data_IF_502579915783
#
_entry.id   IF_502579915783
#
_cell.length_a   1.000
_cell.length_b   1.000
_cell.length_c   1.000
_cell.angle_alpha   90.00
_cell.angle_beta   90.00
_cell.angle_gamma   90.00
#
_symmetry.space_group_name_H-M   'P 1'
#
loop_
_entity.id
_entity.type
_entity.pdbx_description
1 polymer ?
#
# COMPACT_ATOMS: atom_id res chain seq x y z
N UNK A 1 48.88 -42.28 -57.13
CA UNK A 1 46.91 -41.75 -56.63
C UNK A 1 46.92 -41.82 -54.99
N UNK A 2 46.66 -40.49 -55.15
CA UNK A 2 46.34 -39.60 -53.82
C UNK A 2 46.16 -38.31 -53.89
N UNK A 3 44.82 -37.82 -54.96
CA UNK A 3 44.71 -36.37 -54.54
C UNK A 3 43.30 -36.19 -54.74
N UNK A 4 42.46 -36.74 -53.75
CA UNK A 4 40.99 -36.50 -53.56
C UNK A 4 40.43 -36.09 -52.10
N UNK A 5 41.07 -35.97 -51.23
CA UNK A 5 40.26 -35.81 -49.92
C UNK A 5 40.60 -34.03 -49.55
N UNK A 6 41.56 -33.50 -49.82
CA UNK A 6 41.29 -31.66 -49.61
C UNK A 6 40.18 -31.03 -50.22
N UNK A 7 39.52 -30.95 -51.17
CA UNK A 7 38.73 -30.48 -51.40
C UNK A 7 37.48 -30.40 -50.42
N UNK A 8 37.05 -31.53 -49.80
CA UNK A 8 35.83 -31.65 -48.80
C UNK A 8 36.10 -31.13 -47.37
N UNK A 9 37.35 -31.14 -47.26
CA UNK A 9 37.45 -30.32 -46.02
C UNK A 9 36.90 -29.10 -45.67
N UNK A 10 37.52 -28.35 -46.95
CA UNK A 10 37.63 -26.73 -47.19
C UNK A 10 35.84 -26.14 -47.52
N UNK A 11 35.33 -27.19 -48.12
CA UNK A 11 34.13 -26.64 -47.71
C UNK A 11 33.25 -27.03 -46.47
N UNK A 12 33.34 -27.75 -45.91
CA UNK A 12 32.74 -28.25 -44.09
C UNK A 12 33.26 -27.19 -43.31
N UNK A 13 34.13 -26.29 -43.26
CA UNK A 13 34.70 -25.71 -41.75
C UNK A 13 34.04 -24.16 -42.38
N UNK A 14 34.09 -23.69 -43.91
CA UNK A 14 33.25 -22.52 -44.56
C UNK A 14 31.73 -22.74 -44.19
N UNK A 15 30.65 -23.70 -44.23
CA UNK A 15 29.71 -23.91 -43.56
C UNK A 15 29.46 -23.84 -42.06
N UNK A 16 30.62 -24.17 -41.16
CA UNK A 16 30.67 -23.96 -39.71
C UNK A 16 30.74 -23.18 -39.35
N UNK A 17 31.54 -22.43 -40.12
CA UNK A 17 31.80 -20.37 -39.36
C UNK A 17 30.85 -19.92 -39.84
N UNK A 18 29.58 -19.93 -41.07
CA UNK A 18 29.33 -18.86 -41.06
C UNK A 18 27.28 -19.85 -40.36
N UNK A 19 27.88 -20.98 -40.30
CA UNK A 19 26.24 -20.86 -39.25
C UNK A 19 26.78 -20.52 -37.72
N UNK A 20 28.03 -20.68 -37.24
CA UNK A 20 28.55 -19.92 -36.14
C UNK A 20 27.98 -18.52 -35.73
N UNK A 21 28.45 -17.90 -36.88
CA UNK A 21 28.42 -16.52 -37.04
C UNK A 21 26.56 -15.90 -37.67
N UNK A 22 25.94 -16.89 -37.64
CA UNK A 22 24.58 -16.59 -37.83
C UNK A 22 23.79 -16.59 -36.67
N UNK A 23 23.97 -17.98 -35.76
CA UNK A 23 23.81 -18.28 -34.30
C UNK A 23 23.91 -17.02 -33.25
N UNK A 24 25.20 -16.41 -33.32
CA UNK A 24 25.62 -15.61 -32.42
C UNK A 24 25.05 -14.12 -32.99
N UNK A 25 24.83 -13.78 -33.84
CA UNK A 25 24.30 -12.58 -34.29
C UNK A 25 22.33 -12.82 -33.87
N UNK A 26 21.69 -14.06 -33.73
CA UNK A 26 20.64 -13.92 -33.02
C UNK A 26 20.63 -13.79 -31.75
N UNK A 27 21.61 -14.15 -30.77
CA UNK A 27 21.72 -14.45 -29.67
C UNK A 27 21.54 -12.73 -29.08
N UNK A 28 22.66 -11.62 -30.19
CA UNK A 28 22.52 -10.49 -29.49
C UNK A 28 21.19 -9.81 -29.88
N UNK A 29 20.45 -10.03 -30.81
CA UNK A 29 19.72 -9.08 -31.38
C UNK A 29 18.09 -9.71 -30.21
N UNK A 30 18.34 -10.94 -29.38
CA UNK A 30 17.53 -11.13 -28.65
C UNK A 30 17.63 -10.44 -27.55
N UNK A 31 18.73 -10.30 -27.01
CA UNK A 31 19.12 -9.59 -25.85
C UNK A 31 18.58 -8.12 -25.47
N UNK A 32 18.13 -7.38 -26.78
CA UNK A 32 18.03 -5.91 -26.73
C UNK A 32 16.59 -5.33 -26.41
N UNK A 33 15.75 -6.50 -26.53
CA UNK A 33 14.07 -6.97 -26.15
C UNK A 33 13.61 -7.42 -25.04
N UNK A 34 14.73 -7.35 -23.72
CA UNK A 34 14.56 -7.50 -22.42
C UNK A 34 13.61 -6.38 -21.97
N UNK A 35 12.36 -5.93 -22.04
CA UNK A 35 12.01 -5.37 -20.94
C UNK A 35 12.20 -5.11 -20.18
N UNK A 36 13.03 -4.00 -19.68
CA UNK A 36 13.21 -3.23 -18.43
C UNK A 36 12.03 -3.34 -17.51
N UNK A 37 11.35 -4.80 -16.93
CA UNK A 37 10.71 -4.32 -16.32
C UNK A 37 11.12 -3.33 -14.90
N UNK A 38 10.73 -1.71 -14.79
CA UNK A 38 11.57 -1.07 -13.88
C UNK A 38 10.38 -1.80 -13.13
N UNK A 39 10.88 -2.29 -12.28
CA UNK A 39 10.09 -2.42 -10.75
C UNK A 39 9.92 -0.60 -10.06
N UNK A 40 8.87 -0.52 -10.50
CA UNK A 40 8.64 1.20 -9.90
C UNK A 40 8.04 0.33 -8.47
N UNK A 41 9.57 -0.28 -7.87
CA UNK A 41 8.87 -0.04 -6.23
C UNK A 41 8.45 1.43 -6.23
N UNK A 42 7.27 1.55 -6.00
CA UNK A 42 7.05 2.96 -5.50
C UNK A 42 6.99 2.51 -3.67
N UNK A 43 8.05 3.88 -3.21
CA UNK A 43 8.50 3.65 -2.21
C UNK A 43 7.81 3.94 -1.16
N UNK A 44 7.30 3.06 -0.65
CA UNK A 44 5.80 2.72 0.60
C UNK A 44 6.05 4.00 1.25
N UNK A 45 5.10 5.23 1.03
CA UNK A 45 5.37 6.30 2.19
C UNK A 45 4.83 5.57 3.37
N UNK A 46 5.61 6.06 4.23
CA UNK A 46 5.11 6.42 5.88
C UNK A 46 5.18 7.57 6.14
N UNK A 47 4.25 6.98 6.86
CA UNK A 47 3.36 8.36 7.96
C UNK A 47 3.42 8.06 9.17
N UNK A 48 3.48 8.95 10.23
CA UNK A 48 2.92 8.96 11.75
C UNK A 48 1.29 8.99 11.54
N UNK A 49 0.89 7.93 12.39
CA UNK A 49 -0.72 7.45 12.60
C UNK A 49 -0.68 7.07 14.28
N UNK A 50 -1.84 7.85 14.25
CA UNK A 50 -2.32 7.47 15.76
C UNK A 50 -3.92 7.07 15.96
N UNK A 51 -4.30 6.38 17.07
CA UNK A 51 -5.53 6.16 17.27
C UNK A 51 -6.45 6.61 18.43
N UNK A 52 -6.75 7.63 18.65
CA UNK A 52 -7.46 8.49 19.57
C UNK A 52 -8.84 8.07 19.82
N UNK A 53 -9.10 8.04 21.02
CA UNK A 53 -10.09 7.95 22.06
C UNK A 53 -10.92 8.86 21.74
N UNK A 54 -12.19 8.97 21.03
CA UNK A 54 -13.16 9.85 21.21
C UNK A 54 -14.57 9.45 21.89
N UNK A 55 -14.93 10.30 22.84
CA UNK A 55 -16.36 10.68 23.53
C UNK A 55 -17.28 11.35 23.13
N UNK A 56 -18.38 11.04 22.71
CA UNK A 56 -19.90 11.66 22.45
C UNK A 56 -21.15 11.21 22.46
N UNK A 57 -21.85 11.50 22.29
CA UNK A 57 -23.34 11.35 22.51
C UNK A 57 -24.10 11.03 21.10
N UNK A 58 -24.50 10.16 20.56
CA UNK A 58 -25.71 9.41 19.81
C UNK A 58 -26.51 10.06 19.51
N UNK A 59 -27.10 10.14 18.19
CA UNK A 59 -28.38 10.59 18.09
C UNK A 59 -29.56 10.29 19.34
N UNK A 60 -29.26 9.43 19.74
CA UNK A 60 -30.27 8.90 21.03
C UNK A 60 -30.25 8.93 22.27
N UNK A 61 -29.18 9.91 22.34
CA UNK A 61 -28.27 10.14 23.79
C UNK A 61 -27.63 9.94 24.76
N UNK A 62 -27.25 8.54 24.12
CA UNK A 62 -26.30 7.27 24.57
C UNK A 62 -25.00 7.80 24.69
N UNK A 63 -24.62 7.43 25.74
CA UNK A 63 -22.81 7.47 25.56
C UNK A 63 -22.01 6.98 24.20
N UNK A 64 -21.59 7.34 23.45
CA UNK A 64 -20.75 6.78 22.41
C UNK A 64 -19.06 7.11 22.19
N UNK A 65 -18.64 5.84 22.36
CA UNK A 65 -16.86 5.60 22.18
C UNK A 65 -16.48 5.56 20.78
N UNK A 66 -15.64 6.37 20.02
CA UNK A 66 -14.99 6.35 19.25
C UNK A 66 -13.56 5.67 19.39
N UNK A 67 -13.10 5.13 18.31
CA UNK A 67 -11.95 4.91 18.26
C UNK A 67 -11.09 5.41 16.90
N UNK A 68 -10.29 6.51 17.04
CA UNK A 68 -10.29 6.88 15.71
C UNK A 68 -8.76 7.38 14.75
N UNK A 69 -8.80 6.48 14.11
CA UNK A 69 -7.81 6.72 13.34
C UNK A 69 -7.27 7.63 12.31
N UNK A 70 -6.24 8.49 12.82
CA UNK A 70 -5.77 10.44 12.29
C UNK A 70 -4.61 9.90 11.64
N UNK A 71 -4.26 10.75 10.54
CA UNK A 71 -2.85 10.79 9.76
C UNK A 71 -3.05 12.51 9.31
N UNK A 72 -1.28 12.47 9.49
CA UNK A 72 -1.05 14.04 8.66
C UNK A 72 0.30 13.53 7.23
N UNK A 73 -0.81 13.68 6.13
CA UNK A 73 0.21 13.81 4.86
C UNK A 73 0.06 15.05 4.22
N UNK A 74 1.07 14.92 3.41
CA UNK A 74 1.66 15.83 2.06
C UNK A 74 1.15 15.26 1.05
N UNK A 75 0.54 15.83 0.33
CA UNK A 75 -0.26 15.82 -0.77
C UNK A 75 0.74 15.82 -1.58
N UNK A 76 1.65 14.70 -2.46
CA UNK A 76 2.56 15.09 -3.54
C UNK A 76 2.26 14.76 -4.64
N UNK A 77 0.83 14.20 -4.85
CA UNK A 77 0.27 13.60 -6.35
C UNK A 77 -0.46 14.89 -6.81
N UNK A 78 -0.26 14.99 -7.58
CA UNK A 78 -0.64 16.11 -9.39
C UNK A 78 -2.17 15.84 -9.10
N UNK A 79 -3.15 15.74 -8.06
CA UNK A 79 -4.76 15.09 -7.77
C UNK A 79 -5.17 16.22 -7.13
N UNK A 80 -6.25 16.03 -6.21
CA UNK A 80 -6.54 15.96 -4.76
C UNK A 80 -6.88 14.73 -4.40
N UNK A 81 -6.55 14.10 -3.69
CA UNK A 81 -6.69 13.13 -2.51
C UNK A 81 -7.93 12.96 -1.29
N UNK A 82 -8.49 12.39 -1.60
CA UNK A 82 -10.14 12.08 -1.17
C UNK A 82 -9.84 11.26 -0.06
N UNK A 83 -9.24 10.05 -0.26
CA UNK A 83 -8.82 9.24 0.67
C UNK A 83 -7.62 8.12 0.35
N UNK A 84 -7.17 7.69 1.53
CA UNK A 84 -5.99 6.46 1.10
C UNK A 84 -6.26 5.82 1.71
N UNK A 85 -5.50 4.36 1.17
CA UNK A 85 -5.23 2.89 2.29
C UNK A 85 -4.15 2.81 2.45
N UNK A 86 -3.81 2.47 3.72
CA UNK A 86 -2.90 1.72 4.78
C UNK A 86 -2.60 0.52 4.88
N UNK A 87 -1.49 0.32 5.53
CA UNK A 87 -1.38 -0.75 6.46
C UNK A 87 -0.73 -0.18 7.76
N UNK A 88 -1.63 -0.66 8.92
CA UNK A 88 -1.45 -0.49 10.36
C UNK A 88 0.03 -0.58 10.96
N UNK A 89 1.62 -0.38 11.23
CA UNK A 89 2.49 -0.88 11.54
C UNK A 89 2.60 -0.88 13.02
N UNK A 90 3.08 -2.25 13.61
CA UNK A 90 4.10 -1.88 15.29
C UNK A 90 5.13 -1.43 15.34
N UNK A 91 6.00 -1.19 16.39
CA UNK A 91 7.27 -0.73 16.63
C UNK A 91 8.43 -1.52 15.72
N UNK A 92 8.01 -3.00 15.28
CA UNK A 92 8.61 -3.56 14.54
C UNK A 92 8.40 -3.18 13.15
N UNK A 93 7.56 -2.80 12.61
CA UNK A 93 7.60 -2.53 11.32
C UNK A 93 6.33 -3.67 10.53
N UNK A 94 5.89 -4.29 11.40
CA UNK A 94 4.83 -5.54 11.42
C UNK A 94 3.25 -5.22 10.99
N UNK A 95 2.71 -5.77 10.09
CA UNK A 95 1.45 -5.43 9.22
C UNK A 95 0.51 -5.77 10.68
N UNK A 96 0.09 -5.30 11.65
CA UNK A 96 -1.05 -5.31 12.78
C UNK A 96 -2.48 -5.73 12.25
N UNK A 97 -2.85 -4.42 11.12
CA UNK A 97 -4.23 -4.46 10.41
C UNK A 97 -4.26 -3.47 9.16
N UNK A 98 -5.04 -2.90 8.56
CA UNK A 98 -5.10 -1.87 7.39
C UNK A 98 -6.75 -1.13 7.90
N UNK A 99 -6.61 -0.07 6.88
CA UNK A 99 -8.13 0.74 7.14
C UNK A 99 -7.87 1.57 5.51
N UNK A 100 -8.55 2.23 5.15
CA UNK A 100 -8.89 3.14 4.63
C UNK A 100 -9.43 4.67 4.92
N UNK A 101 -8.87 5.31 5.04
CA UNK A 101 -9.12 6.88 5.37
C UNK A 101 -9.53 7.83 4.37
N UNK A 102 -10.53 8.58 5.06
CA UNK A 102 -11.11 9.77 4.00
C UNK A 102 -10.26 11.02 4.48
N UNK A 103 -9.74 11.90 3.59
CA UNK A 103 -9.32 13.41 3.37
C UNK A 103 -9.65 14.41 3.91
N UNK A 104 -9.52 15.45 4.35
CA UNK A 104 -9.47 16.45 4.51
C UNK A 104 -10.48 16.51 5.68
N UNK A 105 -11.16 17.98 5.62
CA UNK A 105 -12.50 18.57 6.44
C UNK A 105 -13.31 18.30 5.84
N UNK A 106 -14.70 17.84 6.08
CA UNK A 106 -15.58 17.04 5.66
C UNK A 106 -15.34 16.54 4.86
N UNK A 107 -14.42 15.65 4.45
CA UNK A 107 -13.74 14.86 3.50
C UNK A 107 -13.97 15.98 1.57
N UNK A 108 -13.82 16.68 1.53
CA UNK A 108 -12.93 17.48 0.66
C UNK A 108 -11.80 17.28 -0.09
N UNK A 109 -11.34 16.58 0.73
CA UNK A 109 -9.51 16.32 0.16
C UNK A 109 -8.56 16.79 0.56
N UNK A 110 -7.57 16.42 -0.12
CA UNK A 110 -6.11 17.55 -0.11
C UNK A 110 -6.39 18.17 -1.44
N UNK A 111 -5.79 18.92 -1.44
CA UNK A 111 -5.34 19.40 -2.39
C UNK A 111 -3.87 19.29 -3.29
N UNK A 112 -3.15 19.33 -4.39
CA UNK A 112 -1.91 19.13 -4.81
C UNK A 112 -1.22 20.49 -4.08
N UNK A 113 0.08 19.90 -3.80
CA UNK A 113 1.04 20.42 -2.29
C UNK A 113 0.71 20.93 -1.87
N UNK A 114 -0.85 20.72 -0.73
CA UNK A 114 -1.13 21.01 0.39
C UNK A 114 -0.93 19.78 1.45
N UNK A 115 -1.01 20.04 2.74
CA UNK A 115 -1.09 19.09 4.06
C UNK A 115 -2.57 19.40 4.12
N UNK A 116 -2.38 18.15 4.90
CA UNK A 116 -3.96 17.94 5.48
C UNK A 116 -4.25 16.28 6.44
N UNK A 117 -5.18 16.05 6.83
CA UNK A 117 -5.27 14.94 7.99
C UNK A 117 -6.60 14.05 6.80
N UNK A 118 -5.74 12.68 7.50
CA UNK A 118 -6.91 11.90 6.76
C UNK A 118 -7.49 10.82 7.88
N UNK A 119 -8.87 10.74 8.47
CA UNK A 119 -8.98 9.75 9.53
C UNK A 119 -10.04 8.93 8.84
N UNK A 120 -10.16 7.72 10.02
CA UNK A 120 -11.15 6.73 9.94
C UNK A 120 -11.00 6.52 11.33
N UNK A 121 -13.05 6.06 11.56
CA UNK A 121 -13.32 5.69 12.67
C UNK A 121 -13.48 4.11 12.84
N UNK A 122 -12.21 3.72 13.06
CA UNK A 122 -11.61 1.97 13.63
C UNK A 122 -12.51 0.64 14.10
N UNK A 123 -13.24 1.82 15.15
CA UNK A 123 -14.55 0.55 16.06
C UNK A 123 -15.20 2.02 16.96
N UNK A 124 -16.16 1.70 17.06
CA UNK A 124 -17.03 2.46 18.11
C UNK A 124 -18.03 1.46 19.13
N UNK A 125 -17.81 1.94 20.24
CA UNK A 125 -18.05 1.18 21.12
C UNK A 125 -19.97 2.12 21.90
N UNK A 126 -20.76 1.70 21.39
CA UNK A 126 -22.16 2.29 22.14
C UNK A 126 -22.79 1.82 23.92
N UNK A 127 -23.45 3.02 24.62
CA UNK A 127 -23.37 3.37 25.41
C UNK A 127 -24.65 2.24 25.69
N UNK A 128 -25.12 1.70 24.92
CA UNK A 128 -26.27 -0.06 25.22
C UNK A 128 -25.38 -0.69 26.20
N UNK A 129 -24.49 -0.83 25.88
CA UNK A 129 -23.49 -1.81 26.53
C UNK A 129 -22.97 -0.95 28.01
N UNK A 130 -22.57 -0.38 28.38
CA UNK A 130 -23.18 0.37 29.74
C UNK A 130 -24.30 0.00 30.46
N UNK A 131 -25.34 0.26 29.79
CA UNK A 131 -26.68 0.14 30.67
C UNK A 131 -26.99 -1.39 30.82
N UNK A 132 -26.48 -2.64 29.81
CA UNK A 132 -26.43 -3.94 30.32
C UNK A 132 -25.37 -4.54 30.80
N UNK A 133 -23.85 -3.90 31.32
CA UNK A 133 -23.18 -4.81 31.40
C UNK A 133 -22.49 -3.88 33.01
N UNK A 134 -23.21 -2.33 32.87
CA UNK A 134 -22.62 -1.82 34.15
C UNK A 134 -21.22 -1.19 33.28
N UNK A 135 -20.81 -0.25 34.42
CA UNK A 135 -19.77 0.66 34.41
C UNK A 135 -18.16 0.09 34.35
N UNK A 136 -18.01 -0.78 35.11
CA UNK A 136 -16.69 -1.20 35.10
C UNK A 136 -16.52 -2.25 34.14
N UNK A 137 -17.59 -2.91 33.81
CA UNK A 137 -17.37 -3.96 31.97
C UNK A 137 -16.94 -2.77 31.16
N UNK A 138 -18.05 -2.13 31.10
CA UNK A 138 -17.81 -1.26 30.00
C UNK A 138 -16.63 -0.34 29.51
N UNK A 139 -16.15 0.01 31.24
CA UNK A 139 -14.86 0.90 30.62
C UNK A 139 -13.45 -0.15 30.89
N UNK A 140 -13.73 -1.58 31.72
CA UNK A 140 -12.74 -2.79 30.90
C UNK A 140 -12.68 -3.07 28.97
N UNK A 141 -13.14 -2.98 28.36
CA UNK A 141 -13.79 -3.14 27.42
C UNK A 141 -12.99 -2.21 26.69
N UNK A 142 -13.50 -1.18 26.56
CA UNK A 142 -12.34 0.54 26.43
C UNK A 142 -11.34 0.26 26.58
N UNK A 143 -10.68 -0.13 27.39
CA UNK A 143 -9.57 -0.43 28.23
C UNK A 143 -8.78 -1.51 27.12
N UNK A 144 -9.13 -2.29 27.19
CA UNK A 144 -8.71 -3.35 26.67
C UNK A 144 -8.34 -3.22 24.95
N UNK A 145 -9.57 -2.66 23.78
CA UNK A 145 -9.31 -2.55 22.81
C UNK A 145 -8.25 -0.89 22.55
N UNK A 146 -8.21 -0.08 23.68
CA UNK A 146 -7.01 1.08 23.43
C UNK A 146 -5.61 0.33 24.05
N UNK A 147 -5.40 -1.22 24.69
CA UNK A 147 -4.14 -1.67 24.76
C UNK A 147 -4.14 -2.19 23.15
N UNK A 148 -4.59 -2.81 22.78
CA UNK A 148 -4.29 -3.63 21.67
C UNK A 148 -4.18 -2.33 20.39
N UNK A 149 -5.02 -0.84 19.91
CA UNK A 149 -4.70 -0.04 19.54
C UNK A 149 -3.04 0.81 19.95
N UNK A 150 -2.88 0.63 20.83
CA UNK A 150 -1.47 1.22 21.32
C UNK A 150 -0.58 0.95 20.72
N UNK A 151 -0.13 -0.63 20.20
CA UNK A 151 0.54 -1.18 19.23
C UNK A 151 1.28 -0.31 17.91
N UNK A 152 0.03 0.29 17.40
CA UNK A 152 -0.39 1.40 15.58
C UNK A 152 0.89 2.37 16.34
N UNK A 153 1.79 2.36 15.80
CA UNK A 153 3.24 3.47 15.64
C UNK A 153 3.17 4.43 14.23
N UNK A 154 3.04 3.07 13.32
CA UNK A 154 3.47 4.27 12.16
C UNK A 154 2.22 3.56 10.61
N UNK A 155 2.11 3.97 9.59
CA UNK A 155 1.12 3.76 8.56
C UNK A 155 1.83 3.69 7.32
N UNK A 156 1.60 2.87 6.40
CA UNK A 156 2.05 2.27 5.59
C UNK A 156 0.95 2.66 4.49
N UNK A 157 1.12 4.16 3.64
CA UNK A 157 0.51 4.24 2.38
C UNK A 157 0.36 3.34 1.41
N UNK A 158 -0.25 2.73 1.05
CA UNK A 158 -0.34 1.64 -0.27
C UNK A 158 -1.26 2.12 -1.53
N UNK A 159 -2.04 3.06 -0.72
CA UNK A 159 -2.98 3.56 -2.14
C UNK A 159 -3.56 5.13 -2.27
N UNK A 160 -3.54 5.31 -3.01
CA UNK A 160 -4.50 7.12 -3.01
C UNK A 160 -5.93 7.02 -3.70
N UNK A 161 -6.89 7.17 -3.22
CA UNK A 161 -7.98 7.52 -3.79
C UNK A 161 -8.52 9.08 -4.04
N UNK A 162 -8.43 9.23 -5.74
CA UNK A 162 -8.49 10.43 -6.03
C UNK A 162 -10.40 10.46 -6.94
N UNK A 163 -11.11 11.56 -6.26
CA UNK A 163 -12.38 12.38 -7.35
C UNK A 163 -13.15 11.00 -6.12
N UNK A 164 -14.53 11.00 -6.59
CA UNK A 164 -15.27 10.50 -6.15
C UNK A 164 -15.69 8.99 -6.47
N UNK A 165 -15.00 8.59 -7.04
CA UNK A 165 -14.97 6.86 -7.45
C UNK A 165 -14.99 6.45 -6.13
N UNK A 166 -15.35 4.93 -5.88
CA UNK A 166 -15.20 3.93 -5.17
C UNK A 166 -13.82 3.07 -5.17
N UNK A 167 -13.15 3.23 -4.18
CA UNK A 167 -11.52 2.32 -3.93
C UNK A 167 -11.48 1.33 -4.75
N UNK A 168 -10.81 1.64 -5.48
CA UNK A 168 -10.46 -0.09 -5.81
C UNK A 168 -9.05 -0.33 -4.68
N UNK A 169 -9.60 -1.94 -4.22
CA UNK A 169 -8.47 -2.21 -3.43
C UNK A 169 -7.14 -3.12 -4.07
N UNK A 170 -6.22 -2.63 -3.98
CA UNK A 170 -5.31 -3.93 -5.15
C UNK A 170 -4.95 -5.00 -3.61
#
# INVERSE_FOLDING_TARGET
MFSLNLVQFRQSTTRMIVLLATAAVFIMLTAVNSPLFASNHSKTEMVPCDIKLVFSIDDSGMSLVSYNLEMQISNRQGQNIKGISVHWLDRRAEIIGNSDALCGQDHDGIEPAQSGSCRRVVQKIGGRLLDRLGQDTWTKIINSEMTNFREVRQCAIIGYRFGDKAMKSY
#
